data_IF_504863241089
#
_entry.id   IF_504863241089
#
_cell.length_a   1.000
_cell.length_b   1.000
_cell.length_c   1.000
_cell.angle_alpha   90.00
_cell.angle_beta   90.00
_cell.angle_gamma   90.00
#
_symmetry.space_group_name_H-M   'P 1'
#
loop_
_entity.id
_entity.type
_entity.pdbx_description
1 polymer ?
#
# COMPACT_ATOMS: atom_id res chain seq x y z
N UNK A 1 -71.83 -2.64 -30.61
CA UNK A 1 -70.98 -3.78 -30.03
C UNK A 1 -69.56 -3.88 -29.74
N UNK A 2 -69.14 -3.71 -31.15
CA UNK A 2 -67.23 -3.48 -31.03
C UNK A 2 -66.55 -2.70 -30.06
N UNK A 3 -67.16 -1.47 -29.59
CA UNK A 3 -66.61 -0.21 -28.45
C UNK A 3 -66.56 -1.18 -27.23
N UNK A 4 -67.34 -1.88 -26.89
CA UNK A 4 -67.35 -2.60 -25.44
C UNK A 4 -66.80 -3.75 -25.27
N UNK A 5 -66.19 -4.61 -26.79
CA UNK A 5 -65.50 -5.38 -26.58
C UNK A 5 -63.79 -4.70 -26.22
N UNK A 6 -63.76 -3.68 -26.68
CA UNK A 6 -62.40 -2.73 -26.60
C UNK A 6 -62.50 -2.52 -25.55
N UNK A 7 -63.46 -2.25 -24.46
CA UNK A 7 -63.46 -1.70 -23.47
C UNK A 7 -62.91 -2.84 -22.53
N UNK A 8 -64.14 -3.79 -22.67
CA UNK A 8 -63.69 -5.23 -21.43
C UNK A 8 -61.87 -5.83 -21.95
N UNK A 9 -61.45 -5.76 -23.32
CA UNK A 9 -59.97 -6.24 -23.36
C UNK A 9 -59.17 -5.32 -22.86
N UNK A 10 -59.12 -3.80 -22.59
CA UNK A 10 -58.53 -3.50 -21.97
C UNK A 10 -58.33 -3.07 -20.27
N UNK A 11 -60.04 -3.67 -20.03
CA UNK A 11 -59.89 -3.65 -18.57
C UNK A 11 -59.35 -5.23 -17.93
N UNK A 12 -59.14 -6.05 -18.71
CA UNK A 12 -58.49 -7.10 -18.53
C UNK A 12 -57.30 -7.49 -18.56
N UNK A 13 -56.42 -6.61 -19.24
CA UNK A 13 -55.06 -6.24 -19.68
C UNK A 13 -54.62 -5.57 -18.30
N UNK A 14 -55.69 -4.22 -18.03
CA UNK A 14 -54.77 -3.22 -17.07
C UNK A 14 -55.06 -4.56 -15.80
N UNK A 15 -56.04 -5.40 -15.21
CA UNK A 15 -55.74 -6.09 -14.25
C UNK A 15 -54.85 -7.21 -13.99
N UNK A 16 -54.43 -7.68 -15.49
CA UNK A 16 -53.66 -8.39 -14.94
C UNK A 16 -51.99 -7.69 -15.16
N UNK A 17 -51.68 -6.87 -15.51
CA UNK A 17 -50.63 -5.70 -15.72
C UNK A 17 -50.29 -5.06 -14.44
N UNK A 18 -51.58 -5.05 -13.58
CA UNK A 18 -51.45 -4.80 -11.86
C UNK A 18 -50.52 -5.69 -10.84
N UNK A 19 -49.30 -5.44 -11.18
CA UNK A 19 -48.01 -5.91 -10.78
C UNK A 19 -47.79 -6.62 -9.55
N UNK A 20 -46.96 -7.71 -9.27
CA UNK A 20 -46.16 -8.37 -8.07
C UNK A 20 -45.90 -7.44 -7.22
N UNK A 21 -46.08 -5.88 -6.78
CA UNK A 21 -45.93 -5.38 -5.92
C UNK A 21 -46.49 -5.67 -4.47
N UNK A 22 -47.85 -6.74 -4.61
CA UNK A 22 -47.97 -7.63 -3.62
C UNK A 22 -47.05 -8.13 -2.88
N UNK A 23 -46.34 -8.97 -3.47
CA UNK A 23 -45.72 -10.23 -3.59
C UNK A 23 -44.84 -9.84 -2.75
N UNK A 24 -44.00 -8.32 -3.53
CA UNK A 24 -42.84 -7.82 -3.19
C UNK A 24 -42.53 -6.45 -2.78
N UNK A 25 -42.13 -6.17 -1.80
CA UNK A 25 -42.47 -4.20 -1.74
C UNK A 25 -42.12 -4.45 0.20
N UNK A 26 -42.31 -3.21 0.64
CA UNK A 26 -41.93 -2.87 1.72
C UNK A 26 -43.30 -3.19 2.53
N UNK A 27 -44.47 -3.45 1.79
CA UNK A 27 -45.65 -3.70 3.19
C UNK A 27 -45.91 -5.07 1.80
N UNK A 28 -45.50 -5.55 1.43
CA UNK A 28 -45.56 -7.34 0.59
C UNK A 28 -45.51 -8.50 1.55
N UNK A 29 -46.11 -9.24 0.91
CA UNK A 29 -46.19 -10.35 1.77
C UNK A 29 -44.50 -10.97 2.16
N UNK A 30 -43.67 -11.21 0.97
CA UNK A 30 -42.22 -11.02 1.20
C UNK A 30 -41.59 -9.79 1.41
N UNK A 31 -41.84 -8.95 2.27
CA UNK A 31 -41.53 -7.49 2.74
C UNK A 31 -39.72 -7.34 3.17
N UNK A 32 -38.88 -6.50 2.65
CA UNK A 32 -37.48 -6.37 2.57
C UNK A 32 -37.78 -5.73 4.31
N UNK A 33 -36.76 -6.88 4.84
CA UNK A 33 -36.64 -6.75 6.52
C UNK A 33 -34.96 -5.71 6.71
N UNK A 34 -34.55 -5.14 5.40
CA UNK A 34 -33.22 -4.47 5.11
C UNK A 34 -32.94 -3.42 5.91
N UNK A 35 -34.22 -2.59 6.47
CA UNK A 35 -34.23 -1.39 7.10
C UNK A 35 -34.89 -1.52 8.81
N UNK A 36 -35.05 -2.84 8.80
CA UNK A 36 -36.06 -3.33 10.09
C UNK A 36 -35.17 -3.23 11.38
N UNK A 37 -33.78 -2.58 11.36
CA UNK A 37 -32.98 -2.48 12.57
C UNK A 37 -32.97 -1.34 12.18
N UNK A 38 -33.53 -0.24 12.15
CA UNK A 38 -33.30 1.13 11.97
C UNK A 38 -34.95 1.76 13.22
N UNK A 39 -35.69 0.46 13.32
CA UNK A 39 -36.68 0.36 14.43
C UNK A 39 -36.49 -0.01 15.28
N UNK A 40 -35.30 -0.87 15.47
CA UNK A 40 -34.98 -1.72 17.20
C UNK A 40 -34.68 -0.44 18.33
N UNK A 41 -35.70 -0.54 19.65
CA UNK A 41 -35.26 0.20 20.21
C UNK A 41 -34.20 -0.49 21.39
N UNK A 42 -33.70 0.37 22.02
CA UNK A 42 -32.79 -0.04 23.00
C UNK A 42 -33.64 -0.73 24.00
N UNK A 43 -32.97 -1.92 24.97
CA UNK A 43 -33.31 -1.84 26.31
C UNK A 43 -32.73 -1.03 27.28
N UNK A 44 -33.19 -0.83 28.20
CA UNK A 44 -32.15 -0.27 29.36
C UNK A 44 -31.20 -1.15 29.98
N UNK A 45 -30.13 -0.92 30.70
CA UNK A 45 -28.95 -2.28 31.15
C UNK A 45 -29.53 -2.85 31.73
N UNK A 46 -28.96 -4.26 32.52
CA UNK A 46 -29.41 -4.86 33.58
C UNK A 46 -28.90 -4.28 34.68
N UNK A 47 -29.88 -3.79 35.84
CA UNK A 47 -29.59 -3.96 37.19
C UNK A 47 -29.62 -4.84 37.95
N UNK A 48 -28.63 -5.05 39.01
CA UNK A 48 -28.77 -5.77 39.99
C UNK A 48 -29.23 -5.40 41.65
N UNK A 49 -30.12 -5.64 41.52
CA UNK A 49 -30.98 -5.98 43.09
C UNK A 49 -30.10 -5.44 44.62
N UNK A 50 -29.89 -4.48 45.01
CA UNK A 50 -29.30 -4.14 46.35
C UNK A 50 -29.22 -5.28 47.34
N UNK A 51 -29.78 -5.98 47.13
CA UNK A 51 -29.48 -7.47 48.76
C UNK A 51 -28.83 -8.46 48.03
N UNK A 52 -28.33 -8.28 46.81
CA UNK A 52 -27.08 -9.37 45.87
C UNK A 52 -25.76 -8.78 45.80
N UNK A 53 -25.00 -9.00 47.11
CA UNK A 53 -23.48 -9.12 47.17
C UNK A 53 -22.65 -9.62 46.54
N UNK A 54 -21.51 -9.81 45.86
CA UNK A 54 -20.83 -10.82 45.24
C UNK A 54 -20.92 -10.99 43.87
N UNK A 55 -21.89 -10.20 42.95
CA UNK A 55 -21.91 -10.62 41.89
C UNK A 55 -20.54 -10.09 40.97
N UNK A 56 -20.38 -11.14 39.93
CA UNK A 56 -18.88 -10.39 39.14
C UNK A 56 -19.47 -9.21 38.59
N UNK A 57 -18.83 -8.63 38.18
CA UNK A 57 -18.75 -7.53 36.87
C UNK A 57 -19.75 -7.50 35.62
N UNK A 58 -20.75 -6.96 35.69
CA UNK A 58 -21.45 -7.18 34.60
C UNK A 58 -21.07 -6.15 33.33
N UNK A 59 -19.69 -6.97 32.52
CA UNK A 59 -19.06 -6.38 31.71
C UNK A 59 -19.97 -6.89 30.27
N UNK A 60 -20.34 -5.59 29.63
CA UNK A 60 -21.10 -6.13 28.02
C UNK A 60 -20.15 -7.03 27.27
N UNK A 61 -20.42 -8.38 26.87
CA UNK A 61 -19.41 -9.23 25.87
C UNK A 61 -19.48 -8.26 24.24
N UNK A 62 -20.28 -7.21 24.05
CA UNK A 62 -20.43 -6.73 22.45
C UNK A 62 -20.60 -4.72 22.75
N UNK A 63 -19.87 -4.45 23.86
CA UNK A 63 -20.04 -2.99 23.70
C UNK A 63 -19.83 -2.12 22.46
N UNK A 64 -20.84 -1.69 21.88
CA UNK A 64 -20.67 -0.52 21.04
C UNK A 64 -20.87 0.73 21.51
N UNK A 65 -19.09 0.95 20.82
CA UNK A 65 -18.32 2.32 20.90
C UNK A 65 -19.07 3.57 20.70
N UNK A 66 -19.28 4.62 21.61
CA UNK A 66 -19.83 5.52 21.51
C UNK A 66 -19.66 7.04 21.08
N UNK A 67 -18.54 6.73 20.16
CA UNK A 67 -17.78 7.93 19.45
C UNK A 67 -18.57 7.62 18.19
N UNK A 68 -19.26 6.48 17.01
CA UNK A 68 -19.58 6.71 15.64
C UNK A 68 -19.99 8.19 15.45
N UNK A 69 -19.13 8.60 14.32
CA UNK A 69 -20.13 9.97 13.83
C UNK A 69 -21.05 9.68 13.18
N UNK A 70 -22.28 10.57 13.54
CA UNK A 70 -23.98 9.87 13.03
C UNK A 70 -23.62 10.14 11.60
N UNK A 71 -22.80 10.68 11.09
CA UNK A 71 -22.81 11.55 9.33
C UNK A 71 -23.44 10.67 8.49
N UNK A 72 -23.82 9.61 8.44
CA UNK A 72 -24.36 8.25 7.57
C UNK A 72 -25.89 8.51 8.01
N UNK A 73 -26.20 9.14 9.03
CA UNK A 73 -28.14 8.97 9.01
C UNK A 73 -28.83 10.12 8.14
N UNK A 74 -28.67 10.10 7.20
CA UNK A 74 -29.90 10.48 5.96
C UNK A 74 -31.07 9.96 6.34
N UNK A 75 -32.17 11.05 6.56
CA UNK A 75 -33.26 10.32 6.55
C UNK A 75 -33.59 10.30 5.09
N UNK A 76 -34.08 9.19 4.49
CA UNK A 76 -34.20 8.38 3.09
C UNK A 76 -33.61 7.33 2.96
N UNK A 77 -34.04 6.56 1.85
CA UNK A 77 -33.59 5.28 1.36
C UNK A 77 -32.15 5.68 1.17
N UNK A 78 -30.92 4.27 1.46
CA UNK A 78 -29.76 4.59 1.41
C UNK A 78 -29.28 4.01 -0.35
N UNK A 79 -29.31 4.99 -0.33
CA UNK A 79 -29.07 4.94 -2.45
C UNK A 79 -27.32 4.47 -2.28
N UNK A 80 -26.94 2.89 -2.54
CA UNK A 80 -25.79 2.11 -2.50
C UNK A 80 -25.09 3.31 -3.97
N UNK A 81 -23.79 4.33 -3.67
CA UNK A 81 -23.04 4.64 -5.09
C UNK A 81 -22.73 3.51 -5.88
N UNK A 82 -23.43 3.80 -7.43
CA UNK A 82 -22.68 3.06 -8.30
C UNK A 82 -21.14 2.99 -8.11
N UNK A 83 -20.35 1.82 -8.23
CA UNK A 83 -19.45 1.64 -8.40
C UNK A 83 -18.78 2.54 -8.99
N UNK A 84 -17.20 3.09 -9.16
CA UNK A 84 -16.82 4.00 -10.08
C UNK A 84 -16.06 3.00 -11.42
N UNK A 85 -16.49 3.26 -12.28
CA UNK A 85 -16.30 2.09 -13.58
C UNK A 85 -14.41 2.07 -13.67
N UNK A 86 -14.19 1.09 -13.34
CA UNK A 86 -12.41 0.69 -13.08
C UNK A 86 -12.18 1.29 -14.10
N UNK A 87 -11.37 2.29 -14.46
CA UNK A 87 -10.55 2.98 -15.56
C UNK A 87 -9.83 1.59 -15.95
N UNK A 88 -10.20 1.04 -17.39
CA UNK A 88 -9.81 0.33 -18.27
C UNK A 88 -8.22 0.30 -18.80
N UNK A 89 -7.83 2.01 -17.96
CA UNK A 89 -6.60 2.17 -18.32
C UNK A 89 -5.37 1.95 -16.84
N UNK A 90 -5.70 1.09 -16.66
CA UNK A 90 -4.34 0.43 -16.18
C UNK A 90 -3.07 0.59 -17.30
N UNK A 91 -2.77 1.46 -17.86
CA UNK A 91 -1.73 1.56 -18.16
C UNK A 91 -0.78 1.48 -17.02
N UNK A 92 0.23 0.36 -17.20
CA UNK A 92 1.11 0.32 -16.27
C UNK A 92 2.12 1.41 -16.49
N UNK A 93 1.57 2.44 -15.81
CA UNK A 93 2.87 3.54 -15.92
C UNK A 93 4.18 3.31 -14.88
N UNK A 94 5.28 3.61 -15.96
CA UNK A 94 6.34 3.12 -15.29
C UNK A 94 6.66 4.02 -14.53
N UNK A 95 6.27 4.48 -13.83
CA UNK A 95 6.40 5.65 -12.58
C UNK A 95 4.56 5.69 -11.98
N UNK A 96 4.56 5.13 -10.20
CA UNK A 96 3.79 5.39 -9.12
C UNK A 96 4.17 6.21 -8.17
N UNK A 97 2.89 6.73 -7.85
CA UNK A 97 2.63 7.64 -6.70
C UNK A 97 2.77 6.67 -5.43
N UNK A 98 3.93 7.04 -4.00
CA UNK A 98 3.73 6.18 -3.19
C UNK A 98 3.61 7.17 -2.08
N UNK A 99 2.78 6.59 -1.06
CA UNK A 99 2.36 7.36 0.40
C UNK A 99 2.56 6.38 1.39
N UNK A 100 3.03 6.56 2.51
CA UNK A 100 3.31 5.92 3.74
C UNK A 100 3.26 7.01 4.58
N UNK A 101 2.31 7.27 5.50
CA UNK A 101 2.37 7.99 6.82
C UNK A 101 2.54 9.79 6.15
N UNK A 102 3.29 10.50 6.35
CA UNK A 102 3.99 11.64 5.79
C UNK A 102 4.54 11.82 5.12
N UNK A 103 5.26 10.37 4.81
CA UNK A 103 6.25 10.38 3.34
C UNK A 103 5.57 9.97 1.85
N UNK A 104 6.33 10.68 0.82
CA UNK A 104 5.68 10.30 -0.56
C UNK A 104 6.87 10.37 -1.35
N UNK A 105 6.70 9.47 -2.21
CA UNK A 105 7.82 8.81 -3.40
C UNK A 105 7.26 8.46 -4.43
N UNK A 106 8.34 8.73 -5.75
CA UNK A 106 7.99 8.00 -6.79
C UNK A 106 8.94 6.99 -6.84
N UNK A 107 7.91 6.05 -7.49
CA UNK A 107 8.13 4.44 -7.37
C UNK A 107 8.45 4.13 -8.81
N UNK A 108 9.30 4.03 -9.34
CA UNK A 108 9.68 4.25 -11.13
C UNK A 108 10.46 2.44 -11.14
N UNK A 109 9.35 1.81 -12.21
CA UNK A 109 9.83 0.36 -12.23
C UNK A 109 11.25 0.66 -13.53
N UNK A 110 12.04 1.23 -12.77
CA UNK A 110 13.32 1.47 -14.06
C UNK A 110 14.48 1.91 -12.83
N UNK A 111 15.43 1.12 -13.44
CA UNK A 111 17.31 1.28 -12.65
C UNK A 111 17.14 2.64 -12.35
N UNK A 112 17.94 3.09 -11.29
CA UNK A 112 18.15 4.93 -10.74
C UNK A 112 19.07 5.50 -11.76
N UNK A 113 20.00 4.59 -12.34
CA UNK A 113 21.08 5.53 -13.11
C UNK A 113 19.74 5.59 -14.79
N UNK A 114 18.79 5.32 -14.93
CA UNK A 114 17.82 5.98 -15.83
C UNK A 114 17.05 6.95 -15.59
N UNK A 115 16.63 7.26 -14.38
CA UNK A 115 15.63 8.00 -13.65
C UNK A 115 16.41 9.31 -12.93
N UNK A 116 17.46 9.01 -13.33
CA UNK A 116 18.62 10.15 -12.99
C UNK A 116 18.45 11.30 -13.71
N UNK A 117 18.65 10.90 -15.36
CA UNK A 117 18.88 12.06 -16.10
C UNK A 117 17.40 12.86 -16.24
N UNK A 118 16.37 12.39 -15.91
CA UNK A 118 14.87 12.26 -15.97
C UNK A 118 14.67 13.74 -14.74
N UNK A 119 14.78 12.80 -13.95
CA UNK A 119 14.38 13.80 -12.97
C UNK A 119 15.17 14.96 -12.85
N UNK A 120 16.73 15.10 -13.48
CA UNK A 120 17.17 15.99 -13.91
C UNK A 120 17.27 17.22 -14.56
N UNK A 121 17.02 16.64 -15.73
CA UNK A 121 16.22 17.49 -17.08
C UNK A 121 14.84 17.96 -16.19
N UNK A 122 13.88 17.49 -15.49
CA UNK A 122 12.92 18.30 -14.84
C UNK A 122 12.93 19.61 -14.14
N UNK A 123 13.82 19.46 -13.23
CA UNK A 123 14.25 20.44 -12.41
C UNK A 123 15.02 21.31 -13.27
N UNK A 124 15.95 21.13 -14.38
CA UNK A 124 16.14 22.37 -15.37
C UNK A 124 15.38 23.04 -16.10
N UNK A 125 14.86 21.84 -16.66
CA UNK A 125 13.39 22.91 -17.89
C UNK A 125 12.51 23.35 -17.06
N UNK A 126 12.45 23.37 -15.47
CA UNK A 126 11.68 24.32 -14.45
C UNK A 126 12.32 25.61 -13.82
N UNK A 127 13.35 25.70 -14.28
CA UNK A 127 14.25 26.55 -14.11
C UNK A 127 14.63 26.89 -12.74
N UNK A 128 15.04 25.64 -11.78
CA UNK A 128 16.03 25.24 -10.63
C UNK A 128 17.67 25.03 -11.74
N UNK A 129 18.26 25.98 -10.79
CA UNK A 129 20.16 26.21 -11.09
C UNK A 129 20.42 24.83 -9.81
N UNK A 130 21.27 23.59 -10.58
CA UNK A 130 21.98 22.49 -9.92
C UNK A 130 22.78 22.90 -8.70
N UNK A 131 23.16 22.56 -7.81
CA UNK A 131 24.43 23.70 -7.01
C UNK A 131 25.17 22.19 -6.64
N UNK A 132 24.72 21.20 -6.12
CA UNK A 132 25.69 20.38 -5.93
C UNK A 132 24.67 18.86 -6.34
N UNK A 133 25.53 18.33 -6.78
CA UNK A 133 25.52 16.51 -7.33
C UNK A 133 26.51 15.77 -6.83
N UNK A 134 25.90 14.35 -6.43
CA UNK A 134 26.14 13.45 -5.91
C UNK A 134 25.94 12.10 -6.60
N UNK A 135 26.09 11.91 -8.24
CA UNK A 135 25.60 10.75 -8.50
C UNK A 135 25.70 9.59 -7.92
N UNK A 136 27.26 9.01 -7.43
CA UNK A 136 27.42 7.96 -6.10
C UNK A 136 26.40 7.33 -5.18
N UNK A 137 25.42 8.58 -4.70
CA UNK A 137 25.09 8.53 -3.58
C UNK A 137 23.18 8.61 -4.23
N UNK A 138 23.22 9.22 -5.53
CA UNK A 138 22.02 9.39 -6.49
C UNK A 138 21.22 10.47 -5.67
N UNK A 139 22.11 11.70 -5.27
CA UNK A 139 21.55 13.09 -4.55
C UNK A 139 22.11 14.19 -5.35
N UNK A 140 21.00 15.25 -6.01
CA UNK A 140 21.38 16.46 -6.25
C UNK A 140 20.61 17.57 -5.26
N UNK A 141 20.92 18.78 -5.25
CA UNK A 141 20.19 19.54 -4.45
C UNK A 141 20.69 21.04 -5.68
N UNK A 142 19.12 21.77 -5.30
CA UNK A 142 19.18 23.50 -6.45
C UNK A 142 20.12 24.03 -5.21
N UNK A 143 20.54 25.62 -6.17
CA UNK A 143 20.71 26.39 -5.55
C UNK A 143 19.58 27.32 -4.57
N UNK A 144 19.66 27.63 -4.16
CA UNK A 144 18.71 29.00 -3.20
C UNK A 144 18.02 30.19 -4.27
N UNK A 145 16.60 29.83 -4.94
CA UNK A 145 16.04 30.73 -5.83
C UNK A 145 14.65 30.94 -4.94
N UNK A 146 14.65 32.70 -5.75
CA UNK A 146 13.22 32.91 -5.71
C UNK A 146 11.83 32.15 -6.99
N UNK A 147 10.65 32.77 -6.15
CA UNK A 147 9.71 32.15 -7.33
C UNK A 147 9.72 33.00 -8.45
N UNK A 148 10.01 34.03 -8.51
CA UNK A 148 10.20 34.66 -9.96
C UNK A 148 11.42 34.44 -11.21
N UNK A 149 12.38 33.57 -10.20
CA UNK A 149 12.84 32.99 -10.86
C UNK A 149 13.30 31.37 -11.59
N UNK A 150 12.36 30.74 -11.37
CA UNK A 150 11.47 29.51 -11.30
C UNK A 150 10.38 29.71 -13.00
N UNK A 151 10.23 28.63 -13.41
CA UNK A 151 9.34 28.43 -14.57
C UNK A 151 7.76 29.05 -14.14
N UNK A 152 6.72 29.60 -14.96
CA UNK A 152 5.94 30.32 -14.76
C UNK A 152 4.99 29.25 -14.02
N UNK A 153 4.54 28.07 -14.71
CA UNK A 153 3.93 27.01 -13.96
C UNK A 153 4.76 26.76 -12.93
N UNK A 154 5.79 26.43 -12.06
CA UNK A 154 6.08 25.52 -11.09
C UNK A 154 5.91 27.30 -10.14
N UNK A 155 6.15 28.29 -10.65
CA UNK A 155 6.02 29.41 -9.52
C UNK A 155 4.59 29.89 -8.89
N UNK A 156 3.38 29.77 -9.98
CA UNK A 156 2.12 29.11 -9.66
C UNK A 156 1.69 27.84 -8.55
N UNK A 157 2.44 27.00 -8.86
CA UNK A 157 2.16 26.25 -7.91
C UNK A 157 3.07 26.34 -6.46
N UNK A 158 3.94 26.89 -6.58
CA UNK A 158 4.64 27.18 -5.63
C UNK A 158 4.07 28.30 -4.60
N UNK A 159 3.69 29.39 -5.36
CA UNK A 159 2.54 30.52 -4.42
C UNK A 159 1.30 29.22 -4.17
N UNK A 160 0.68 28.77 -4.51
CA UNK A 160 -0.82 27.82 -4.27
C UNK A 160 -0.47 27.09 -3.43
N UNK A 161 0.35 26.70 -2.65
CA UNK A 161 1.06 25.40 -1.77
C UNK A 161 1.68 26.63 -0.87
N UNK A 162 1.36 28.08 -0.32
CA UNK A 162 1.80 28.92 0.08
C UNK A 162 3.46 29.33 0.44
N UNK A 163 4.10 29.02 -0.48
CA UNK A 163 5.12 29.65 -0.82
C UNK A 163 5.45 31.34 -0.54
N UNK A 164 5.74 32.18 -0.01
CA UNK A 164 5.73 33.28 0.02
C UNK A 164 6.92 33.61 -0.93
N UNK A 165 6.51 35.30 -2.02
CA UNK A 165 7.43 35.70 -2.68
C UNK A 165 8.60 35.69 -2.41
N UNK A 166 8.79 36.31 -1.08
CA UNK A 166 9.52 37.08 -0.46
C UNK A 166 10.34 35.99 0.00
N UNK A 167 10.26 34.52 -0.13
CA UNK A 167 10.91 33.22 0.35
C UNK A 167 12.40 32.78 -0.68
N UNK A 168 12.78 32.59 -0.71
CA UNK A 168 14.00 31.51 -1.39
C UNK A 168 13.69 30.52 -0.99
N UNK A 169 13.75 29.21 -2.42
CA UNK A 169 13.65 27.56 -1.95
C UNK A 169 14.69 26.95 -2.53
N UNK A 170 14.98 25.98 -2.02
CA UNK A 170 15.80 25.13 -2.31
C UNK A 170 15.15 23.37 -2.21
N UNK A 171 15.75 23.26 -3.20
CA UNK A 171 15.12 21.05 -3.29
C UNK A 171 16.15 20.43 -3.27
N UNK A 172 16.14 19.74 -2.72
CA UNK A 172 17.07 18.29 -2.69
C UNK A 172 16.24 17.05 -3.35
N UNK A 173 16.63 16.48 -4.04
CA UNK A 173 16.56 15.24 -4.83
C UNK A 173 16.90 14.20 -4.59
N UNK A 174 16.63 13.10 -4.01
CA UNK A 174 17.16 11.45 -3.88
C UNK A 174 16.59 10.60 -4.64
N UNK A 175 17.03 9.68 -5.11
CA UNK A 175 16.81 8.82 -6.00
C UNK A 175 18.08 7.70 -5.62
N UNK A 176 16.94 6.69 -4.80
CA UNK A 176 17.28 5.32 -4.20
C UNK A 176 17.23 4.09 -5.18
N UNK A 177 18.13 3.16 -5.19
CA UNK A 177 17.40 1.92 -5.11
C UNK A 177 16.22 1.56 -4.84
N UNK A 178 15.33 1.10 -5.43
CA UNK A 178 14.04 0.79 -4.50
C UNK A 178 14.25 -0.58 -4.11
N UNK A 179 13.50 -1.19 -2.96
CA UNK A 179 13.62 -3.00 -2.33
C UNK A 179 13.04 -3.49 -3.71
N UNK A 180 12.49 -3.23 -4.74
CA UNK A 180 12.37 -4.11 -5.45
C UNK A 180 13.64 -4.17 -6.69
N UNK A 181 14.33 -5.29 -7.06
CA UNK A 181 14.98 -4.91 -8.21
C UNK A 181 14.99 -3.95 -9.54
N UNK A 182 15.45 -3.65 -10.12
CA UNK A 182 15.18 -2.39 -11.29
C UNK A 182 14.00 -1.48 -10.80
N UNK A 183 13.56 -1.38 -10.18
CA UNK A 183 12.76 -0.18 -9.22
C UNK A 183 14.29 0.91 -8.56
N UNK A 184 13.47 1.94 -8.48
CA UNK A 184 13.49 3.42 -8.36
C UNK A 184 12.63 3.93 -7.43
N UNK A 185 13.29 4.67 -6.12
CA UNK A 185 12.59 5.39 -5.57
C UNK A 185 13.32 6.86 -5.36
N UNK A 186 12.33 8.10 -5.83
CA UNK A 186 12.64 9.26 -6.19
C UNK A 186 11.65 9.83 -5.11
N UNK A 187 12.97 10.70 -4.26
CA UNK A 187 12.14 11.47 -2.89
C UNK A 187 12.81 13.12 -3.26
N UNK A 188 11.63 13.98 -2.98
CA UNK A 188 11.61 15.07 -3.36
C UNK A 188 11.46 15.65 -2.02
N UNK A 189 12.87 16.87 -1.46
CA UNK A 189 12.27 17.39 0.15
C UNK A 189 12.52 19.02 -0.15
N UNK A 190 12.16 19.62 -0.19
CA UNK A 190 12.17 21.62 0.42
C UNK A 190 12.41 21.91 1.26
N UNK A 191 13.32 22.76 1.32
CA UNK A 191 13.50 23.87 2.35
C UNK A 191 13.19 25.84 1.66
N UNK A 192 12.85 26.24 2.93
CA UNK A 192 12.43 27.69 2.47
C UNK A 192 13.28 28.52 3.78
N UNK A 193 13.95 30.07 3.08
CA UNK A 193 14.07 30.62 4.20
C UNK A 193 13.95 32.30 3.76
N UNK A 194 13.61 33.26 4.25
CA UNK A 194 13.34 34.64 4.22
C UNK A 194 14.66 35.23 2.50
N UNK A 195 14.49 35.96 1.27
CA UNK A 195 14.78 36.18 0.41
C UNK A 195 16.29 36.91 1.29
N UNK A 196 17.12 36.82 0.71
CA UNK A 196 18.03 37.56 1.14
C UNK A 196 19.41 37.36 2.85
N UNK A 197 18.35 36.24 2.91
CA UNK A 197 18.87 35.21 4.38
C UNK A 197 20.05 34.95 3.44
N UNK A 198 20.96 34.73 4.61
CA UNK A 198 22.61 33.74 4.43
C UNK A 198 22.42 32.61 5.60
N UNK A 199 21.24 32.85 6.22
CA UNK A 199 20.97 31.19 7.00
C UNK A 199 21.11 30.27 6.34
N UNK A 200 21.91 29.09 6.53
CA UNK A 200 22.20 27.74 6.30
C UNK A 200 21.23 27.14 6.31
N UNK A 201 19.96 26.40 6.21
CA UNK A 201 18.80 25.70 6.88
C UNK A 201 19.45 24.49 6.25
N UNK A 202 19.45 23.37 7.12
CA UNK A 202 19.73 21.92 6.20
C UNK A 202 18.85 21.29 6.02
N UNK A 203 18.78 20.69 4.91
CA UNK A 203 17.50 19.27 4.55
C UNK A 203 16.89 18.58 5.31
N UNK A 204 15.54 18.43 6.25
CA UNK A 204 15.20 17.51 6.80
C UNK A 204 15.68 15.71 6.57
N UNK A 205 15.31 15.34 7.81
CA UNK A 205 15.59 13.62 7.27
C UNK A 205 13.65 13.26 6.95
N UNK A 206 12.67 13.99 7.01
CA UNK A 206 11.47 14.19 7.12
C UNK A 206 10.70 15.28 6.11
N UNK A 207 9.46 14.72 5.50
CA UNK A 207 9.28 16.20 5.03
C UNK A 207 8.90 17.15 5.87
N UNK A 208 8.92 18.34 6.02
CA UNK A 208 8.54 19.66 6.87
C UNK A 208 7.52 20.22 6.10
N UNK A 209 7.44 20.47 4.72
CA UNK A 209 7.05 21.49 3.58
C UNK A 209 5.75 20.18 2.92
N UNK A 210 5.28 20.14 3.52
CA UNK A 210 4.37 19.13 2.78
C UNK A 210 3.19 19.40 1.86
N UNK A 211 3.24 20.70 1.63
CA UNK A 211 2.22 21.09 0.45
C UNK A 211 3.11 21.05 -0.86
N UNK A 212 4.37 21.72 -0.49
CA UNK A 212 5.25 22.08 -1.44
C UNK A 212 6.23 20.63 -1.80
N UNK A 213 6.30 19.97 -0.97
CA UNK A 213 6.69 18.61 -1.46
C UNK A 213 6.03 17.84 -2.27
N UNK A 214 4.68 17.96 -1.96
CA UNK A 214 3.84 17.20 -2.56
C UNK A 214 3.70 17.76 -4.06
N UNK A 215 3.32 19.26 -4.35
CA UNK A 215 3.09 19.41 -5.35
C UNK A 215 4.59 19.12 -6.51
N UNK A 216 5.62 19.55 -6.28
CA UNK A 216 7.23 19.18 -6.55
C UNK A 216 7.12 17.61 -6.92
N UNK A 217 6.52 16.71 -5.95
CA UNK A 217 6.68 15.49 -6.36
C UNK A 217 5.32 15.28 -7.45
N UNK A 218 4.86 15.48 -7.28
CA UNK A 218 3.27 15.66 -8.46
C UNK A 218 3.32 15.94 -9.91
N UNK A 219 4.38 16.82 -10.11
CA UNK A 219 4.48 17.33 -11.15
C UNK A 219 5.84 16.73 -11.64
N UNK A 220 6.97 16.34 -11.04
CA UNK A 220 7.63 15.48 -11.25
C UNK A 220 7.25 14.07 -12.14
N UNK A 221 6.12 13.26 -11.07
CA UNK A 221 5.49 12.40 -12.00
C UNK A 221 4.68 12.39 -12.83
N UNK A 222 3.95 13.71 -12.74
CA UNK A 222 3.79 14.13 -14.41
C UNK A 222 4.48 14.40 -15.87
N UNK A 223 5.43 14.78 -15.19
CA UNK A 223 6.52 15.25 -16.36
C UNK A 223 7.09 13.76 -16.77
N UNK A 224 7.65 12.90 -15.75
CA UNK A 224 7.78 11.48 -15.70
C UNK A 224 7.36 10.79 -16.87
N UNK A 225 5.58 10.64 -16.83
CA UNK A 225 5.02 9.78 -17.31
C UNK A 225 4.90 10.59 -18.60
N UNK A 226 4.75 11.97 -18.79
CA UNK A 226 4.76 12.02 -20.04
C UNK A 226 5.97 12.10 -21.45
N UNK A 227 7.02 11.95 -20.30
CA UNK A 227 8.52 11.59 -20.65
C UNK A 227 8.42 10.03 -21.63
N UNK A 228 7.76 9.53 -20.91
CA UNK A 228 7.77 7.67 -21.20
C UNK A 228 6.93 7.76 -21.91
N UNK A 229 5.38 8.25 -22.55
CA UNK A 229 4.91 8.36 -23.30
C UNK A 229 5.34 8.67 -24.43
N UNK A 230 5.82 9.78 -24.81
CA UNK A 230 6.76 10.22 -25.85
C UNK A 230 7.77 9.38 -26.26
N UNK A 231 8.45 8.51 -25.39
CA UNK A 231 9.33 7.47 -26.37
C UNK A 231 10.93 7.93 -25.89
N UNK A 232 11.16 9.29 -24.99
CA UNK A 232 12.02 9.95 -25.25
C UNK A 232 13.09 8.99 -24.76
N UNK A 233 14.65 9.13 -25.45
CA UNK A 233 15.60 7.93 -25.43
C UNK A 233 16.26 8.74 -24.41
N UNK A 234 16.57 7.80 -23.43
CA UNK A 234 17.62 7.93 -22.02
C UNK A 234 18.52 7.70 -22.60
N UNK A 235 19.49 8.94 -22.31
CA UNK A 235 21.03 9.09 -22.62
C UNK A 235 22.00 8.23 -21.38
N UNK A 236 22.05 6.80 -21.98
CA UNK A 236 23.27 6.61 -21.00
C UNK A 236 24.22 6.59 -20.61
N UNK A 237 24.79 7.16 -21.19
CA UNK A 237 25.80 8.17 -20.70
C UNK A 237 26.07 8.78 -19.31
N UNK A 238 24.80 8.86 -18.84
CA UNK A 238 25.15 9.62 -17.74
C UNK A 238 24.70 8.63 -17.05
N UNK A 239 24.19 7.91 -16.95
CA UNK A 239 24.11 6.52 -16.26
C UNK A 239 25.35 5.38 -15.77
N UNK A 240 26.44 6.10 -16.56
CA UNK A 240 27.90 5.13 -16.48
C UNK A 240 28.28 5.85 -14.80
N UNK A 241 27.92 7.00 -14.69
CA UNK A 241 28.48 7.67 -13.07
C UNK A 241 27.66 7.00 -11.98
N UNK A 242 26.30 6.44 -12.30
CA UNK A 242 25.61 5.75 -10.96
C UNK A 242 25.86 4.80 -10.56
N UNK A 243 26.53 4.60 -9.05
CA UNK A 243 26.66 3.41 -8.29
C UNK A 243 26.31 3.30 -6.96
N UNK A 244 25.16 3.62 -6.92
CA UNK A 244 24.05 3.21 -5.32
C UNK A 244 24.01 2.27 -5.00
N UNK A 245 24.68 1.86 -3.86
CA UNK A 245 24.66 0.45 -3.50
C UNK A 245 22.84 -0.04 -3.10
N UNK A 246 23.10 -1.68 -3.46
CA UNK A 246 21.57 -2.37 -3.04
C UNK A 246 21.13 -2.17 -1.91
N UNK A 247 19.77 -1.83 -2.19
CA UNK A 247 19.27 -1.66 -0.60
C UNK A 247 18.71 -3.33 0.24
N UNK A 248 18.91 -4.30 -0.48
CA UNK A 248 18.30 -5.22 0.08
C UNK A 248 20.16 -6.56 -0.07
N UNK A 249 20.61 -6.92 1.23
CA UNK A 249 21.92 -7.28 1.45
C UNK A 249 21.51 -8.58 2.29
N UNK A 250 21.92 -9.74 2.10
CA UNK A 250 21.94 -10.55 2.87
C UNK A 250 23.66 -10.83 3.40
N UNK A 251 23.35 -11.07 4.92
CA UNK A 251 24.58 -11.15 5.88
C UNK A 251 24.54 -12.22 6.84
N UNK A 252 25.65 -11.68 7.85
CA UNK A 252 25.28 -12.93 9.07
C UNK A 252 25.02 -12.14 10.15
N UNK A 253 24.67 -12.42 11.41
CA UNK A 253 24.77 -11.61 12.66
C UNK A 253 26.15 -11.85 12.73
N UNK A 254 26.10 -11.05 14.31
CA UNK A 254 27.18 -11.55 15.42
C UNK A 254 27.24 -12.89 16.10
N UNK A 255 26.53 -13.86 15.76
CA UNK A 255 26.08 -15.20 16.15
C UNK A 255 27.23 -16.18 14.78
N UNK A 256 26.58 -15.64 13.40
CA UNK A 256 26.98 -16.03 12.18
C UNK A 256 25.35 -16.82 12.03
N UNK A 257 24.59 -16.30 12.46
CA UNK A 257 23.18 -16.73 11.71
C UNK A 257 22.70 -15.46 10.72
N UNK A 258 22.17 -16.60 8.85
CA UNK A 258 21.72 -15.49 7.71
C UNK A 258 21.11 -14.90 8.51
N UNK A 259 20.76 -13.31 7.79
CA UNK A 259 19.94 -11.85 8.45
C UNK A 259 19.75 -11.62 6.93
N UNK A 260 19.13 -10.93 6.26
CA UNK A 260 18.46 -10.45 5.11
C UNK A 260 18.15 -8.87 6.02
N UNK A 261 19.24 -8.07 5.31
CA UNK A 261 18.99 -6.50 5.71
C UNK A 261 18.15 -5.90 4.37
N UNK A 262 16.99 -4.71 4.78
CA UNK A 262 15.96 -4.28 3.76
C UNK A 262 16.25 -2.71 4.13
N UNK A 263 16.59 -2.05 3.56
CA UNK A 263 16.71 -0.49 3.40
C UNK A 263 15.52 0.16 3.34
N UNK A 264 14.44 -0.52 4.15
CA UNK A 264 13.23 0.26 3.98
C UNK A 264 12.43 0.45 5.59
N UNK A 265 11.05 1.10 5.63
CA UNK A 265 10.86 1.27 6.60
C UNK A 265 9.73 0.07 6.80
N UNK A 266 9.27 -0.67 8.24
CA UNK A 266 8.66 -1.82 8.16
C UNK A 266 7.35 -1.72 7.30
N UNK A 267 6.52 -0.55 7.19
CA UNK A 267 5.36 -0.82 6.39
C UNK A 267 5.74 -1.48 5.04
N UNK A 268 6.59 -1.51 4.65
CA UNK A 268 7.38 -1.35 3.11
C UNK A 268 8.44 -2.79 3.32
N UNK A 269 9.16 -2.90 3.68
CA UNK A 269 9.59 -3.92 4.27
C UNK A 269 8.57 -5.10 4.13
N UNK A 270 7.49 -5.49 4.88
CA UNK A 270 6.49 -5.83 5.06
C UNK A 270 5.77 -6.36 3.77
N UNK A 271 5.41 -5.15 3.30
CA UNK A 271 4.15 -5.36 1.95
C UNK A 271 5.40 -6.04 0.88
N UNK A 272 7.03 -5.66 0.73
CA UNK A 272 7.78 -6.46 -0.02
C UNK A 272 7.88 -8.65 0.48
N UNK A 273 8.30 -8.09 1.72
CA UNK A 273 8.74 -9.51 2.14
C UNK A 273 7.38 -10.30 1.74
N UNK A 274 6.32 -10.10 2.40
CA UNK A 274 4.89 -10.43 1.77
C UNK A 274 4.88 -11.40 0.04
N UNK A 275 4.94 -10.33 -0.62
CA UNK A 275 5.00 -10.79 -1.93
C UNK A 275 6.30 -11.61 -2.69
N UNK A 276 7.22 -11.03 -1.62
CA UNK A 276 8.24 -12.51 -2.05
C UNK A 276 7.89 -13.56 -1.87
N UNK A 277 7.68 -13.54 -0.39
CA UNK A 277 7.00 -15.18 0.22
C UNK A 277 6.12 -15.89 -0.74
N UNK A 278 5.19 -14.77 -1.19
CA UNK A 278 3.79 -15.93 -2.18
C UNK A 278 4.52 -16.14 -3.34
N UNK A 279 5.97 -16.03 -3.87
CA UNK A 279 6.48 -16.66 -4.56
C UNK A 279 7.69 -17.90 -4.74
N UNK A 280 7.45 -18.56 -3.33
CA UNK A 280 8.26 -19.21 -2.94
C UNK A 280 7.78 -20.69 -3.05
N UNK A 281 8.28 -21.97 -2.83
CA UNK A 281 8.06 -23.21 -2.83
C UNK A 281 7.35 -23.47 -1.32
N UNK A 282 6.66 -22.79 -1.02
CA UNK A 282 5.97 -23.10 0.47
C UNK A 282 4.53 -22.30 1.12
N UNK A 283 4.14 -22.96 1.33
CA UNK A 283 2.94 -22.51 1.86
C UNK A 283 2.79 -20.94 3.25
N UNK A 284 2.32 -19.75 2.89
CA UNK A 284 2.08 -18.86 3.98
C UNK A 284 0.85 -19.12 4.35
N UNK A 285 1.12 -19.73 5.56
CA UNK A 285 -0.11 -20.22 6.55
C UNK A 285 -0.91 -18.74 7.49
N UNK A 286 -0.08 -18.15 7.77
CA UNK A 286 -0.43 -17.08 8.70
C UNK A 286 0.12 -15.79 8.90
N UNK A 287 -0.07 -14.90 9.43
CA UNK A 287 0.23 -13.40 9.08
C UNK A 287 0.00 -12.40 10.29
N UNK A 288 1.40 -12.37 11.08
CA UNK A 288 1.10 -10.99 12.19
C UNK A 288 1.52 -10.10 12.21
N UNK A 289 1.17 -8.97 11.60
CA UNK A 289 1.87 -7.99 11.20
C UNK A 289 2.40 -7.00 12.53
N UNK A 290 1.43 -6.86 13.67
CA UNK A 290 1.45 -6.51 15.33
C UNK A 290 3.02 -6.38 15.39
N UNK A 291 3.17 -8.08 15.43
CA UNK A 291 4.66 -9.20 15.97
C UNK A 291 5.77 -8.68 14.73
N UNK A 292 5.50 -8.45 13.84
CA UNK A 292 6.04 -8.38 12.57
C UNK A 292 6.20 -9.93 12.10
N UNK A 293 5.70 -11.03 12.28
CA UNK A 293 5.80 -12.45 11.63
C UNK A 293 4.97 -13.13 10.41
N UNK A 294 5.52 -13.64 9.60
CA UNK A 294 4.85 -14.41 8.72
C UNK A 294 5.18 -15.42 9.50
N UNK A 295 4.41 -16.72 8.93
CA UNK A 295 4.39 -18.21 9.56
C UNK A 295 4.21 -19.06 8.20
N UNK A 296 5.28 -19.60 7.83
CA UNK A 296 5.69 -20.52 6.20
C UNK A 296 5.65 -21.79 7.01
N UNK A 297 5.20 -22.85 5.79
CA UNK A 297 5.43 -24.56 5.64
C UNK A 297 5.90 -24.82 4.73
N UNK A 298 7.72 -25.38 4.85
CA UNK A 298 8.13 -25.87 3.94
C UNK A 298 7.55 -27.36 2.97
N UNK A 299 6.86 -28.15 3.70
CA UNK A 299 6.57 -29.67 3.24
C UNK A 299 5.04 -28.92 2.51
N UNK A 300 4.15 -28.13 2.67
CA UNK A 300 3.53 -27.62 2.08
C UNK A 300 4.27 -27.28 0.38
N UNK A 301 4.02 -27.39 -0.63
CA UNK A 301 3.91 -26.81 -1.88
C UNK A 301 3.26 -25.56 -2.14
N UNK A 302 3.14 -24.00 -2.62
CA UNK A 302 2.07 -23.67 -2.66
C UNK A 302 1.30 -24.41 -4.01
N UNK A 303 -0.27 -24.07 -3.78
CA UNK A 303 -1.11 -24.34 -3.96
C UNK A 303 -1.51 -24.35 -5.65
N UNK A 304 -0.37 -24.84 -6.64
CA UNK A 304 -0.51 -23.99 -7.82
C UNK A 304 -1.77 -25.24 -8.29
N UNK A 305 -3.00 -24.94 -9.65
CA UNK A 305 -4.37 -25.87 -9.72
C UNK A 305 -3.22 -27.26 -10.26
N UNK A 306 -2.52 -27.42 -10.81
CA UNK A 306 -1.72 -28.30 -10.84
C UNK A 306 -1.56 -29.61 -10.22
N UNK A 307 -1.61 -29.26 -9.00
CA UNK A 307 -1.59 -29.86 -7.49
C UNK A 307 -2.42 -30.83 -6.79
N UNK A 308 -3.89 -30.36 -7.01
CA UNK A 308 -4.77 -30.72 -6.49
C UNK A 308 -4.74 -32.23 -6.37
N UNK A 309 -5.37 -33.04 -5.54
CA UNK A 309 -5.74 -34.79 -5.86
C UNK A 309 -6.79 -34.64 -6.80
N UNK A 310 -6.89 -35.59 -7.62
CA UNK A 310 -8.12 -35.45 -8.31
C UNK A 310 -9.09 -36.47 -7.43
N UNK A 311 -10.45 -36.72 -7.61
CA UNK A 311 -11.28 -37.09 -7.38
C UNK A 311 -10.99 -38.23 -6.53
N UNK A 312 -10.43 -39.28 -7.49
CA UNK A 312 -10.03 -40.43 -7.12
C UNK A 312 -9.27 -40.79 -5.78
N UNK A 313 -8.20 -39.49 -5.95
CA UNK A 313 -7.07 -39.71 -4.92
C UNK A 313 -7.63 -39.31 -3.78
N UNK A 314 -9.03 -38.70 -3.16
CA UNK A 314 -9.75 -38.53 -2.10
C UNK A 314 -10.39 -39.29 -1.72
N UNK A 315 -10.51 -40.56 -2.81
CA UNK A 315 -11.55 -41.39 -1.99
C UNK A 315 -10.54 -43.12 -1.83
N UNK A 316 -9.70 -43.03 -2.00
CA UNK A 316 -8.76 -43.87 -1.92
C UNK A 316 -7.53 -43.93 -1.07
N UNK A 317 -7.50 -42.90 -0.51
CA UNK A 317 -6.14 -42.13 0.27
C UNK A 317 -5.49 -42.99 1.58
N UNK A 318 -4.62 -43.36 2.14
CA UNK A 318 -3.96 -44.17 3.09
C UNK A 318 -4.08 -43.17 4.05
N UNK A 319 -4.18 -43.26 5.64
CA UNK A 319 -3.39 -42.69 6.62
C UNK A 319 -2.60 -42.31 6.18
N UNK A 320 -2.38 -41.16 6.11
CA UNK A 320 -0.73 -40.32 5.67
C UNK A 320 0.32 -40.94 7.45
N UNK A 321 1.38 -41.17 6.43
CA UNK A 321 2.80 -41.67 7.06
C UNK A 321 2.93 -40.77 8.22
N UNK A 322 3.86 -41.13 9.15
CA UNK A 322 4.63 -40.54 10.21
C UNK A 322 5.56 -39.75 9.78
N UNK A 323 5.98 -39.67 8.32
CA UNK A 323 7.29 -38.97 7.52
C UNK A 323 6.40 -38.01 6.94
N UNK A 324 4.78 -37.99 6.47
CA UNK A 324 3.89 -36.81 6.00
C UNK A 324 3.32 -36.12 7.14
N UNK A 325 2.62 -36.30 8.10
CA UNK A 325 2.82 -35.95 9.50
C UNK A 325 4.19 -35.15 10.42
N UNK A 326 4.86 -35.55 10.01
CA UNK A 326 6.28 -34.97 10.71
C UNK A 326 6.78 -33.97 9.24
N UNK A 327 6.92 -33.80 8.18
CA UNK A 327 6.36 -33.04 7.33
C UNK A 327 5.53 -32.09 6.91
N UNK A 328 4.51 -31.85 7.94
CA UNK A 328 3.36 -30.73 8.04
C UNK A 328 4.19 -30.43 9.25
N UNK A 329 4.86 -30.76 9.35
CA UNK A 329 5.44 -29.58 10.86
C UNK A 329 6.68 -29.19 10.62
N UNK A 330 7.33 -28.86 9.47
CA UNK A 330 8.33 -27.99 9.07
C UNK A 330 7.65 -26.65 9.01
N UNK A 331 7.35 -25.92 9.52
CA UNK A 331 6.85 -24.45 10.51
C UNK A 331 7.91 -23.82 10.67
N UNK A 332 7.92 -22.97 9.98
CA UNK A 332 9.09 -21.33 10.37
C UNK A 332 8.42 -20.60 10.30
N UNK A 333 8.85 -19.39 11.14
CA UNK A 333 8.53 -17.78 11.35
C UNK A 333 9.22 -16.98 10.44
N UNK A 334 9.13 -15.84 9.56
CA UNK A 334 9.70 -14.89 8.94
C UNK A 334 9.67 -13.45 10.03
N UNK A 335 10.51 -13.49 10.55
CA UNK A 335 10.39 -12.27 11.35
C UNK A 335 10.78 -10.74 10.81
N UNK A 336 10.46 -9.93 11.04
CA UNK A 336 11.20 -8.62 10.45
C UNK A 336 10.55 -7.29 11.60
N UNK A 337 12.03 -7.19 12.12
CA UNK A 337 12.64 -6.63 13.28
C UNK A 337 13.31 -5.13 12.79
N UNK A 338 12.93 -3.84 13.14
CA UNK A 338 13.32 -2.48 12.91
C UNK A 338 14.66 -2.01 13.53
N UNK A 339 15.56 -2.01 12.38
CA UNK A 339 17.03 -1.73 13.28
C UNK A 339 17.34 -0.31 12.50
N UNK A 340 17.44 0.73 13.64
CA UNK A 340 17.76 1.73 12.90
C UNK A 340 16.61 2.55 11.92
N UNK A 341 17.21 2.95 10.76
CA UNK A 341 16.27 3.21 9.93
C UNK A 341 16.15 1.79 8.57
N UNK A 342 16.67 0.89 9.09
CA UNK A 342 16.41 -0.53 8.23
C UNK A 342 15.80 -1.36 8.60
N UNK A 343 15.06 -2.62 7.90
CA UNK A 343 14.20 -3.94 8.76
C UNK A 343 15.73 -4.95 8.35
N UNK A 344 15.60 -5.91 9.19
CA UNK A 344 16.50 -7.17 9.64
C UNK A 344 15.11 -8.17 9.84
N UNK A 345 15.55 -8.98 8.61
CA UNK A 345 14.77 -10.10 8.20
C UNK A 345 15.05 -11.23 8.59
N UNK A 346 14.72 -12.16 9.80
CA UNK A 346 15.55 -13.28 10.15
C UNK A 346 14.34 -14.45 9.70
N UNK A 347 14.90 -15.62 10.39
CA UNK A 347 14.43 -17.00 10.09
C UNK A 347 14.36 -18.14 11.05
N UNK A 348 13.11 -18.14 11.68
CA UNK A 348 13.26 -18.56 13.30
C UNK A 348 12.34 -19.99 13.24
N UNK A 349 11.96 -21.17 13.95
CA UNK A 349 11.43 -22.08 14.49
C UNK A 349 10.65 -22.03 15.26
N UNK A 350 10.78 -20.97 15.91
CA UNK A 350 10.05 -20.37 17.48
C UNK A 350 10.87 -19.53 17.86
N UNK A 351 9.77 -18.56 18.65
CA UNK A 351 10.28 -17.26 19.60
C UNK A 351 11.55 -17.25 19.70
N UNK A 352 11.78 -18.41 20.62
CA UNK A 352 13.49 -18.77 21.36
C UNK A 352 14.22 -19.70 20.56
N UNK A 353 14.02 -20.36 19.59
CA UNK A 353 14.94 -20.81 18.31
C UNK A 353 15.20 -20.75 17.05
N UNK A 354 16.15 -20.10 16.57
CA UNK A 354 16.63 -19.59 15.31
C UNK A 354 16.40 -20.87 14.68
N UNK A 355 15.86 -20.51 13.17
CA UNK A 355 15.81 -21.65 12.42
C UNK A 355 17.32 -22.41 11.69
N UNK A 356 17.45 -23.96 11.64
CA UNK A 356 19.10 -24.22 11.02
C UNK A 356 19.51 -23.28 10.05
N UNK A 357 21.09 -22.77 9.71
CA UNK A 357 21.12 -22.09 8.71
C UNK A 357 21.09 -22.18 7.35
N UNK A 358 21.04 -23.30 6.79
CA UNK A 358 20.97 -23.70 5.50
C UNK A 358 19.59 -23.31 5.70
N UNK A 359 18.84 -24.29 6.40
CA UNK A 359 17.10 -23.57 5.62
C UNK A 359 17.02 -21.85 5.39
N UNK A 360 17.59 -21.26 6.89
CA UNK A 360 17.50 -19.69 6.99
C UNK A 360 17.99 -18.88 5.58
N UNK A 361 19.09 -19.44 5.16
CA UNK A 361 19.60 -19.09 3.88
C UNK A 361 19.02 -19.17 2.74
N UNK A 362 18.44 -20.53 2.55
CA UNK A 362 17.16 -20.93 1.82
C UNK A 362 16.14 -19.96 1.35
N UNK A 363 15.51 -19.89 3.02
CA UNK A 363 14.41 -19.06 2.72
C UNK A 363 14.58 -17.36 2.07
N UNK A 364 15.35 -16.93 3.09
CA UNK A 364 16.13 -15.66 3.08
C UNK A 364 17.19 -15.60 1.66
N UNK A 365 17.52 -15.93 0.93
CA UNK A 365 17.92 -16.56 -0.59
C UNK A 365 16.41 -16.09 -1.45
N UNK A 366 15.26 -17.12 -1.29
CA UNK A 366 14.35 -17.09 -1.78
C UNK A 366 13.66 -15.59 -1.60
N UNK A 367 13.34 -15.13 -0.62
CA UNK A 367 12.80 -13.64 -0.90
C UNK A 367 13.89 -12.68 -1.45
N UNK A 368 15.28 -12.68 -1.28
CA UNK A 368 15.98 -11.73 -1.76
C UNK A 368 15.75 -11.65 -3.30
N UNK A 369 15.75 -13.10 -3.73
CA UNK A 369 15.71 -13.27 -5.42
C UNK A 369 14.63 -12.93 -5.85
N UNK A 370 13.48 -12.81 -5.20
CA UNK A 370 11.50 -12.77 -5.27
C UNK A 370 11.72 -11.25 -4.58
N UNK A 371 12.08 -10.26 -4.10
CA UNK A 371 12.36 -8.61 -4.20
C UNK A 371 12.27 -8.37 -4.57
N UNK A 372 11.64 -8.50 -6.32
CA UNK A 372 11.15 -8.59 -7.42
C UNK A 372 12.34 -7.54 -8.30
#
# INVERSE_FOLDING_TARGET
>A
MKRLAGLSALALIISSTSGCGWLWGEDGYFRDRGSDYLQATQTPPMQVPADVSGVKRLDPLLPIPRNVADSTQKEGEYTVPRPLPLGTTSESSDFSLQKSGDARWILAQRQPAEVWPVAHQYFEDNGFRIAEERPQTGEFSSSWQRLDELSASVAKRLSAAGVSADAETRVRVRIEPGVQRNTSEVYVVSVERPAGSTADVAFPTRTTNLGLDAALTDDLLASMGRNAEKGGSISLLAARDYDTPSRVALSEDGSGNPVLNLGADLDRAWSSVGRALDQGDWRVEDINRSLGLYYINLAEKAKTPENEPGFFGRLFGSKSSKEEIDARAERYQVRLSKVGDSVQVTVEKNINTVAPADIARRVLSVIQDNLG
#
